data_IF_177155409180
#
_entry.id   IF_177155409180
#
_cell.length_a   1.000
_cell.length_b   1.000
_cell.length_c   1.000
_cell.angle_alpha   90.00
_cell.angle_beta   90.00
_cell.angle_gamma   90.00
#
_symmetry.space_group_name_H-M   'P 1'
#
loop_
_entity.id
_entity.type
_entity.pdbx_description
1 polymer ?
#
# COMPACT_ATOMS: atom_id res chain seq x y z
N UNK A 1 9.40 -11.82 5.13
CA UNK A 1 10.20 -12.70 4.61
C UNK A 1 8.97 -12.00 3.07
N UNK A 2 7.71 -12.38 2.93
CA UNK A 2 6.89 -11.60 1.56
C UNK A 2 7.29 -10.32 1.39
N UNK A 3 7.51 -8.83 2.00
CA UNK A 3 8.01 -8.10 1.18
C UNK A 3 9.48 -8.35 0.47
N UNK A 4 9.86 -9.12 1.08
CA UNK A 4 11.32 -9.11 -0.18
C UNK A 4 11.26 -10.23 -1.17
N UNK A 5 10.06 -11.16 -0.57
CA UNK A 5 9.58 -11.38 -2.16
C UNK A 5 9.35 -10.22 -3.63
N UNK A 6 8.52 -9.36 -2.97
CA UNK A 6 8.08 -8.37 -3.60
C UNK A 6 8.77 -7.81 -4.50
N UNK A 7 9.83 -7.06 -3.31
CA UNK A 7 10.95 -6.72 -3.88
C UNK A 7 11.52 -7.10 -5.24
N UNK A 8 11.73 -8.55 -5.24
CA UNK A 8 12.81 -9.42 -6.32
C UNK A 8 11.66 -8.87 -7.74
N UNK A 9 10.58 -9.09 -7.06
CA UNK A 9 9.40 -9.09 -8.77
C UNK A 9 8.52 -7.47 -8.84
N UNK A 10 9.51 -6.66 -8.16
CA UNK A 10 8.86 -5.12 -8.69
C UNK A 10 8.54 -4.75 -9.79
N UNK A 11 9.71 -4.83 -10.91
CA UNK A 11 9.46 -4.71 -12.21
C UNK A 11 8.07 -5.55 -12.58
N UNK A 12 7.85 -6.63 -12.47
CA UNK A 12 7.08 -7.82 -13.01
C UNK A 12 5.18 -6.82 -12.59
N UNK A 13 5.22 -6.80 -11.37
CA UNK A 13 4.38 -6.04 -10.53
C UNK A 13 3.49 -4.72 -11.25
N UNK A 14 4.88 -3.92 -11.65
CA UNK A 14 4.47 -2.76 -12.00
C UNK A 14 4.24 -2.66 -13.37
N UNK A 15 4.84 -3.38 -14.15
CA UNK A 15 4.59 -3.69 -15.76
C UNK A 15 2.90 -4.54 -15.71
N UNK A 16 2.45 -5.08 -14.65
CA UNK A 16 1.01 -5.63 -14.83
C UNK A 16 0.07 -4.51 -14.55
N UNK A 17 1.17 -3.68 -13.22
CA UNK A 17 -0.31 -2.40 -12.87
C UNK A 17 -0.12 -1.41 -13.99
N UNK A 18 0.85 -1.22 -14.57
CA UNK A 18 1.03 -0.14 -16.16
C UNK A 18 -0.42 -0.77 -17.12
N UNK A 19 -0.51 -2.38 -17.62
CA UNK A 19 -1.54 -2.87 -18.47
C UNK A 19 -2.74 -2.48 -17.46
N UNK A 20 -2.79 -2.66 -16.60
CA UNK A 20 -4.46 -2.19 -15.63
C UNK A 20 -4.41 -1.06 -15.59
N UNK A 21 -3.84 -0.28 -16.13
CA UNK A 21 -3.83 1.22 -15.76
C UNK A 21 -4.67 1.97 -17.04
N UNK A 22 -4.25 1.43 -18.13
CA UNK A 22 -4.42 1.63 -19.93
C UNK A 22 -5.97 1.87 -19.67
N UNK A 23 -7.07 2.39 -20.31
CA UNK A 23 -8.30 2.76 -20.26
C UNK A 23 -9.57 2.24 -19.07
N UNK A 24 -8.55 2.23 -18.01
CA UNK A 24 -9.44 1.13 -17.02
C UNK A 24 -10.38 2.22 -16.07
N UNK A 25 -11.83 1.51 -15.84
CA UNK A 25 -12.71 2.33 -15.66
C UNK A 25 -12.85 2.63 -13.90
N UNK A 26 -11.90 2.07 -13.22
CA UNK A 26 -11.46 1.97 -12.23
C UNK A 26 -11.22 3.56 -11.22
N UNK A 27 -11.86 4.30 -10.06
CA UNK A 27 -11.71 4.98 -9.80
C UNK A 27 -10.35 5.63 -9.31
N UNK A 28 -9.31 4.66 -9.21
CA UNK A 28 -7.93 4.63 -8.64
C UNK A 28 -7.35 4.55 -10.08
N UNK A 29 -7.77 4.69 -11.16
CA UNK A 29 -7.12 4.61 -12.79
C UNK A 29 -7.56 5.95 -13.19
N UNK A 30 -9.10 6.77 -12.99
CA UNK A 30 -9.73 7.35 -14.16
C UNK A 30 -8.78 8.65 -14.00
N UNK A 31 -8.39 9.36 -15.04
CA UNK A 31 -8.18 10.73 -14.30
C UNK A 31 -6.76 11.08 -13.79
N UNK A 32 -6.05 10.18 -14.09
CA UNK A 32 -4.77 9.96 -13.36
C UNK A 32 -3.88 9.35 -14.15
N UNK A 33 -2.40 10.26 -14.34
CA UNK A 33 -1.14 9.50 -15.03
C UNK A 33 -0.79 8.36 -14.57
N UNK A 34 -0.64 7.56 -15.37
CA UNK A 34 -0.55 5.98 -14.97
C UNK A 34 1.28 6.07 -14.93
N UNK A 35 1.91 6.92 -15.01
CA UNK A 35 3.10 7.36 -14.99
C UNK A 35 3.92 7.32 -13.69
N UNK A 36 2.59 8.53 -13.09
CA UNK A 36 2.40 8.81 -11.83
C UNK A 36 2.32 7.52 -10.80
N UNK A 37 1.47 7.13 -11.12
CA UNK A 37 1.09 5.65 -10.37
C UNK A 37 1.95 4.91 -9.84
N UNK A 38 2.70 4.34 -10.96
CA UNK A 38 3.60 3.31 -11.89
C UNK A 38 5.01 4.25 -10.83
N UNK A 39 5.36 5.18 -10.59
CA UNK A 39 6.42 6.27 -10.06
C UNK A 39 6.42 5.96 -8.18
N UNK A 40 5.00 5.84 -7.94
CA UNK A 40 4.79 6.08 -6.63
C UNK A 40 4.50 4.54 -6.27
N UNK A 41 4.16 3.69 -6.79
CA UNK A 41 3.90 2.41 -6.88
C UNK A 41 5.45 1.23 -6.63
N UNK A 42 6.00 1.87 -7.33
CA UNK A 42 7.88 1.55 -7.39
C UNK A 42 7.82 2.20 -5.97
N UNK A 43 8.03 3.35 -5.89
CA UNK A 43 8.53 3.57 -4.06
C UNK A 43 8.17 3.52 -2.78
N UNK A 44 7.11 1.99 -3.30
CA UNK A 44 6.61 1.62 -2.26
C UNK A 44 7.72 0.05 -1.91
N UNK A 45 8.22 -0.23 -3.07
CA UNK A 45 9.29 -1.46 -2.79
C UNK A 45 10.52 -1.01 -2.14
N UNK A 46 10.77 -0.04 -2.03
CA UNK A 46 11.87 0.67 -0.91
C UNK A 46 12.94 0.11 -1.47
N UNK A 47 13.51 -0.42 -2.85
CA UNK A 47 14.86 -0.95 -3.45
C UNK A 47 16.08 -0.50 -3.24
N UNK A 48 16.41 1.06 -2.95
CA UNK A 48 17.53 0.82 -2.78
C UNK A 48 17.70 0.62 -1.09
N UNK A 49 16.86 0.50 -0.38
CA UNK A 49 17.64 -0.55 1.00
C UNK A 49 18.15 -1.88 1.13
N UNK A 50 19.17 -1.97 2.00
CA UNK A 50 19.10 -3.38 2.37
C UNK A 50 18.19 -4.15 2.46
N UNK A 51 18.88 -5.20 2.99
CA UNK A 51 17.91 -6.27 3.33
C UNK A 51 17.98 -6.20 5.24
N UNK A 52 18.06 -5.94 5.82
CA UNK A 52 18.27 -5.33 6.97
C UNK A 52 17.55 -4.10 7.72
N UNK A 53 17.78 -3.10 6.66
CA UNK A 53 16.51 -1.78 6.44
C UNK A 53 15.49 -2.22 6.01
N UNK A 54 15.52 -2.87 5.12
CA UNK A 54 13.75 -3.45 4.89
C UNK A 54 13.43 -3.68 5.72
N UNK A 55 14.11 -4.84 6.73
CA UNK A 55 13.30 -5.43 7.38
C UNK A 55 12.91 -4.49 8.78
N UNK A 56 13.64 -3.79 9.11
CA UNK A 56 13.66 -2.37 9.63
C UNK A 56 12.38 -1.36 9.50
N UNK A 57 12.21 -1.34 8.48
CA UNK A 57 11.02 -0.23 7.84
C UNK A 57 9.64 -1.47 7.75
N UNK A 58 10.15 -2.11 7.16
CA UNK A 58 8.22 -3.27 7.48
C UNK A 58 7.70 -3.55 8.53
N UNK A 59 8.74 -4.29 9.61
CA UNK A 59 8.60 -4.05 10.89
C UNK A 59 7.67 -2.32 11.45
N UNK A 60 8.68 -1.30 11.46
CA UNK A 60 8.01 0.22 11.45
C UNK A 60 6.54 0.27 11.24
N UNK A 61 6.54 -0.37 9.44
CA UNK A 61 5.01 -0.30 9.38
C UNK A 61 3.89 -1.11 10.07
N UNK A 62 4.59 -1.86 10.46
CA UNK A 62 3.69 -3.19 10.93
C UNK A 62 3.07 -2.27 12.70
N UNK A 63 4.33 -1.88 13.44
CA UNK A 63 3.88 -1.23 14.60
C UNK A 63 3.28 0.08 14.20
N UNK A 64 3.28 0.66 13.14
CA UNK A 64 2.22 2.27 13.02
C UNK A 64 0.90 2.01 13.07
N UNK A 65 0.71 0.49 12.06
CA UNK A 65 -0.60 0.19 11.93
C UNK A 65 -0.90 -0.15 12.75
N UNK A 66 -0.18 -1.77 13.94
CA UNK A 66 -1.13 -1.68 14.82
C UNK A 66 -1.31 -0.64 15.92
N UNK A 67 -2.54 -1.04 16.41
CA UNK A 67 -3.41 -0.09 17.51
C UNK A 67 -3.42 1.30 16.84
N UNK A 68 -3.56 1.29 15.80
CA UNK A 68 -4.06 3.16 15.06
C UNK A 68 -5.18 3.59 15.76
N UNK A 69 -4.60 4.54 16.08
CA UNK A 69 -5.43 5.64 16.93
C UNK A 69 -6.49 6.08 16.14
N UNK A 70 -6.29 6.37 14.96
CA UNK A 70 -7.75 7.02 13.71
C UNK A 70 -8.39 5.60 13.76
N UNK A 71 -7.90 4.51 13.59
CA UNK A 71 -8.40 3.29 13.42
C UNK A 71 -9.54 3.13 14.21
N UNK A 72 -8.96 3.26 15.80
CA UNK A 72 -10.15 2.93 16.96
C UNK A 72 -10.86 3.78 16.77
N UNK A 73 -10.61 5.04 16.83
CA UNK A 73 -11.68 5.82 16.67
C UNK A 73 -12.97 6.13 15.73
N UNK A 74 -12.16 5.27 14.21
CA UNK A 74 -13.34 5.38 13.05
C UNK A 74 -14.25 4.09 13.94
N UNK A 75 -13.48 2.80 14.21
CA UNK A 75 -14.07 1.77 14.72
C UNK A 75 -15.18 2.44 16.33
N UNK A 76 -14.91 3.38 16.93
CA UNK A 76 -15.78 3.70 17.75
C UNK A 76 -17.18 4.77 17.34
N UNK A 77 -16.94 5.33 16.46
CA UNK A 77 -18.05 6.36 15.70
C UNK A 77 -18.63 5.57 15.25
N UNK A 78 -18.16 4.36 14.39
CA UNK A 78 -18.95 3.68 13.87
C UNK A 78 -20.06 2.67 14.52
N UNK A 79 -19.40 2.67 15.81
CA UNK A 79 -20.07 1.93 16.70
C UNK A 79 -21.59 2.86 17.18
N UNK A 80 -20.93 3.99 17.36
CA UNK A 80 -21.95 5.17 18.58
C UNK A 80 -22.74 5.33 17.30
N UNK A 81 -22.60 5.39 16.04
CA UNK A 81 -23.53 6.18 15.24
C UNK A 81 -24.43 5.08 14.52
N UNK A 82 -24.08 4.07 13.64
CA UNK A 82 -24.17 3.12 12.87
C UNK A 82 -24.58 1.54 14.02
N UNK A 83 -24.02 1.48 15.27
CA UNK A 83 -24.44 -0.08 15.76
C UNK A 83 -23.29 -1.08 15.70
N UNK A 84 -22.22 -0.22 14.23
CA UNK A 84 -21.61 -1.52 14.13
C UNK A 84 -20.24 -2.04 15.07
N UNK A 85 -20.49 -3.00 15.45
CA UNK A 85 -18.87 -3.41 16.37
C UNK A 85 -17.68 -4.15 15.68
N UNK A 86 -16.88 -3.27 16.05
CA UNK A 86 -15.79 -4.02 15.85
C UNK A 86 -15.24 -5.20 16.08
#
# INVERSE_FOLDING_TARGET
RGFLACQQHCGEICDLVDVMSRQSPYPCFLGIDADYILLRLRSRFKLSLSKQETVAYVLSLIRKSNSNYSTRQYDNFQRMTNGILP
#
